data_IF_396583709891
#
_entry.id   IF_396583709891
#
_cell.length_a   1.000
_cell.length_b   1.000
_cell.length_c   1.000
_cell.angle_alpha   90.00
_cell.angle_beta   90.00
_cell.angle_gamma   90.00
#
_symmetry.space_group_name_H-M   'P 1'
#
loop_
_entity.id
_entity.type
_entity.pdbx_description
1 polymer ?
#
# COMPACT_ATOMS: atom_id res chain seq x y z
N UNK A 1 -12.87 35.61 0.09
CA UNK A 1 -12.84 35.88 -1.87
C UNK A 1 -13.29 34.61 -2.45
N UNK A 2 -12.81 33.84 -2.00
CA UNK A 2 -12.97 32.54 -3.04
C UNK A 2 -14.28 31.08 -2.69
N UNK A 3 -14.37 31.61 -1.12
CA UNK A 3 -15.46 31.03 -0.41
C UNK A 3 -16.67 31.64 -0.64
N UNK A 4 -16.71 33.11 -0.67
CA UNK A 4 -17.72 33.82 -1.05
C UNK A 4 -17.79 34.05 -2.26
N UNK A 5 -17.88 34.18 -3.43
CA UNK A 5 -17.66 33.78 -4.98
C UNK A 5 -18.41 32.54 -5.17
N UNK A 6 -18.00 31.58 -4.60
CA UNK A 6 -18.58 30.11 -4.98
C UNK A 6 -19.78 29.88 -3.93
N UNK A 7 -20.06 30.41 -2.66
CA UNK A 7 -21.75 30.73 -2.61
C UNK A 7 -22.72 31.44 -2.81
N UNK A 8 -22.10 32.42 -3.65
CA UNK A 8 -23.13 33.25 -4.54
C UNK A 8 -23.27 32.66 -6.01
N UNK A 9 -22.39 31.77 -6.78
CA UNK A 9 -22.58 30.80 -7.67
C UNK A 9 -23.64 29.42 -6.94
N UNK A 10 -23.38 29.09 -6.49
CA UNK A 10 -24.33 27.96 -5.71
C UNK A 10 -25.19 28.48 -5.64
N UNK A 11 -25.82 29.46 -4.58
CA UNK A 11 -27.19 30.09 -4.70
C UNK A 11 -27.60 30.42 -6.10
N UNK A 12 -26.70 31.24 -6.88
CA UNK A 12 -27.55 30.84 -8.07
C UNK A 12 -27.84 30.14 -9.17
N UNK A 13 -27.16 29.10 -8.46
CA UNK A 13 -27.80 27.75 -9.61
C UNK A 13 -28.88 26.96 -8.79
N UNK A 14 -29.17 27.44 -7.20
CA UNK A 14 -30.29 26.23 -6.43
C UNK A 14 -29.64 25.05 -5.95
N UNK A 15 -27.88 25.37 -5.96
CA UNK A 15 -27.57 23.82 -5.43
C UNK A 15 -27.31 23.89 -3.81
N UNK A 16 -27.17 25.17 -3.21
CA UNK A 16 -27.22 25.55 -1.65
C UNK A 16 -26.95 24.06 -0.94
N UNK A 17 -28.26 23.79 -0.92
CA UNK A 17 -29.31 22.86 -0.04
C UNK A 17 -27.66 21.17 -0.24
N UNK A 18 -27.90 20.99 -1.71
CA UNK A 18 -26.55 19.95 -2.56
C UNK A 18 -25.16 20.07 -1.44
N UNK A 19 -24.48 21.71 -1.14
CA UNK A 19 -23.28 21.66 -1.25
C UNK A 19 -23.61 21.37 0.69
N UNK A 20 -24.70 21.81 1.56
CA UNK A 20 -24.36 21.89 2.79
C UNK A 20 -24.48 20.28 2.97
N UNK A 21 -25.42 19.46 2.37
CA UNK A 21 -25.29 18.00 2.48
C UNK A 21 -24.16 17.07 2.03
N UNK A 22 -23.39 17.57 1.41
CA UNK A 22 -22.10 17.17 1.23
C UNK A 22 -21.14 17.44 2.24
N UNK A 23 -21.11 18.93 2.24
CA UNK A 23 -20.16 19.45 3.60
C UNK A 23 -20.67 18.33 4.99
N UNK A 24 -21.63 18.36 5.17
CA UNK A 24 -22.19 17.44 6.17
C UNK A 24 -21.59 16.40 6.55
N UNK A 25 -21.58 15.68 5.35
CA UNK A 25 -21.15 14.21 4.92
C UNK A 25 -19.51 14.25 4.98
N UNK A 26 -18.91 14.99 4.51
CA UNK A 26 -17.24 15.22 4.42
C UNK A 26 -17.04 15.34 5.70
N UNK A 27 -17.37 15.99 6.73
CA UNK A 27 -17.59 16.41 8.45
C UNK A 27 -17.42 15.17 8.77
N UNK A 28 -18.26 13.88 8.50
CA UNK A 28 -18.07 12.51 9.33
C UNK A 28 -17.22 11.91 8.49
N UNK A 29 -16.41 11.77 7.98
CA UNK A 29 -15.02 11.78 7.52
C UNK A 29 -14.27 11.66 8.61
N UNK A 30 -13.68 10.66 9.12
CA UNK A 30 -12.48 9.93 9.96
C UNK A 30 -11.59 9.20 9.26
N UNK A 31 -10.06 9.63 9.43
CA UNK A 31 -8.89 8.89 8.94
C UNK A 31 -9.06 7.31 9.84
N UNK A 32 -9.34 6.54 8.89
CA UNK A 32 -9.13 5.36 8.89
C UNK A 32 -7.71 4.76 8.86
N UNK A 33 -6.74 4.04 9.75
CA UNK A 33 -5.79 3.64 9.30
C UNK A 33 -5.56 2.42 8.34
N UNK A 34 -5.30 1.95 7.32
CA UNK A 34 -5.31 1.00 6.09
C UNK A 34 -5.03 -0.13 7.53
N UNK A 35 -5.73 -1.54 7.44
CA UNK A 35 -5.56 -2.84 7.78
C UNK A 35 -4.36 -3.04 7.63
N UNK A 36 -3.65 -3.57 8.65
CA UNK A 36 -1.97 -4.02 8.36
C UNK A 36 -1.91 -5.22 6.76
N UNK A 37 -2.75 -5.93 6.85
CA UNK A 37 -2.44 -6.95 5.91
C UNK A 37 -2.95 -6.65 4.84
N UNK A 38 -4.03 -6.39 4.11
CA UNK A 38 -4.05 -5.31 3.37
C UNK A 38 -3.42 -4.15 3.19
N UNK A 39 -2.69 -3.59 3.78
CA UNK A 39 -1.36 -2.53 3.78
C UNK A 39 -0.46 -3.40 2.92
N UNK A 40 -0.03 -4.16 3.39
CA UNK A 40 1.12 -5.63 2.96
C UNK A 40 1.00 -5.70 1.68
N UNK A 41 -0.53 -6.54 1.63
CA UNK A 41 -0.47 -7.24 0.49
C UNK A 41 -0.71 -6.40 -0.76
N UNK A 42 -1.33 -5.04 -0.61
CA UNK A 42 -1.42 -3.50 -1.51
C UNK A 42 0.26 -3.35 -2.08
N UNK A 43 1.39 -3.61 -1.21
CA UNK A 43 2.79 -3.51 -1.33
C UNK A 43 3.04 -4.05 -2.69
N UNK A 44 3.42 -3.25 -3.45
CA UNK A 44 3.90 -3.76 -5.06
C UNK A 44 5.33 -4.70 -5.15
N UNK A 45 6.25 -4.33 -3.88
CA UNK A 45 7.24 -5.01 -4.09
C UNK A 45 7.36 -6.27 -3.03
N UNK A 46 6.29 -6.40 -2.39
CA UNK A 46 5.61 -7.44 -2.00
C UNK A 46 5.17 -8.52 -2.72
N UNK A 47 4.64 -8.14 -4.22
CA UNK A 47 4.31 -8.91 -5.50
C UNK A 47 5.58 -10.42 -6.07
N UNK A 48 5.15 -11.41 -5.57
CA UNK A 48 5.80 -11.98 -5.97
C UNK A 48 7.27 -12.93 -4.96
N UNK A 49 7.01 -11.98 -3.39
CA UNK A 49 7.39 -13.01 -2.13
C UNK A 49 6.93 -14.19 -1.94
N UNK A 50 7.54 -15.08 -1.16
CA UNK A 50 6.75 -16.01 -0.90
C UNK A 50 6.51 -15.71 0.94
N UNK A 51 5.77 -17.02 1.50
CA UNK A 51 5.88 -16.40 2.76
C UNK A 51 6.57 -15.75 3.88
N UNK A 52 7.74 -16.53 3.89
CA UNK A 52 8.68 -16.13 4.74
C UNK A 52 9.14 -14.42 4.17
N UNK A 53 9.28 -13.72 2.69
CA UNK A 53 9.79 -12.78 2.56
C UNK A 53 8.39 -11.70 2.76
N UNK A 54 7.32 -12.32 2.89
CA UNK A 54 6.41 -11.38 3.09
C UNK A 54 6.51 -11.25 4.89
N UNK A 55 6.75 -12.33 5.03
CA UNK A 55 6.92 -12.05 6.87
C UNK A 55 8.11 -11.16 7.27
N UNK A 56 9.32 -10.91 6.64
CA UNK A 56 10.31 -10.30 6.68
C UNK A 56 9.99 -8.86 5.97
N UNK A 57 8.79 -8.50 4.92
CA UNK A 57 8.83 -7.33 4.27
C UNK A 57 7.38 -6.48 5.55
N UNK A 58 6.46 -7.57 6.11
CA UNK A 58 6.32 -6.86 7.58
C UNK A 58 6.62 -6.28 8.42
N UNK A 59 7.89 -7.12 8.79
CA UNK A 59 8.76 -6.26 9.84
C UNK A 59 9.17 -4.93 9.25
N UNK A 60 9.50 -5.51 8.07
CA UNK A 60 10.30 -3.95 7.77
C UNK A 60 9.79 -2.60 7.84
N UNK A 61 8.40 -2.75 6.77
CA UNK A 61 7.25 -2.06 6.73
C UNK A 61 7.19 -1.09 8.20
N UNK A 62 6.60 -2.12 8.79
CA UNK A 62 6.31 -1.56 10.85
C UNK A 62 7.27 -0.64 11.26
N UNK A 63 8.48 -1.23 10.97
CA UNK A 63 9.75 -0.30 11.63
C UNK A 63 10.01 0.88 11.33
N UNK A 64 9.63 0.96 9.68
CA UNK A 64 9.84 2.51 8.51
C UNK A 64 8.36 3.10 9.28
N UNK A 65 7.55 2.78 9.51
CA UNK A 65 5.85 3.62 9.56
C UNK A 65 6.61 4.12 11.11
N UNK A 66 7.01 3.18 12.18
CA UNK A 66 7.86 3.96 13.33
C UNK A 66 8.67 4.76 13.57
N UNK A 67 9.62 4.62 12.08
CA UNK A 67 11.22 5.66 12.32
C UNK A 67 10.04 6.50 11.97
N UNK A 68 9.43 6.50 10.48
CA UNK A 68 8.55 8.07 9.43
C UNK A 68 7.62 8.33 10.94
N UNK A 69 7.11 8.61 11.70
CA UNK A 69 6.37 9.24 13.01
C UNK A 69 7.48 9.79 14.00
N UNK A 70 8.34 8.82 14.33
CA UNK A 70 9.41 9.44 14.71
C UNK A 70 10.54 10.91 14.15
N UNK A 71 10.20 10.65 12.99
CA UNK A 71 10.58 11.97 12.32
C UNK A 71 10.07 12.73 11.35
N UNK A 72 8.51 11.91 11.47
CA UNK A 72 7.64 13.23 11.10
C UNK A 72 7.73 13.61 9.90
N UNK A 73 8.17 12.86 8.95
CA UNK A 73 8.80 12.63 7.45
C UNK A 73 7.49 11.48 6.85
N UNK A 74 7.14 11.41 5.58
CA UNK A 74 6.51 10.40 4.93
C UNK A 74 7.20 8.86 4.95
N UNK A 75 6.63 7.94 4.99
CA UNK A 75 7.48 6.31 5.17
C UNK A 75 8.48 6.40 3.94
N UNK A 76 8.19 6.35 2.71
CA UNK A 76 9.17 6.44 1.53
C UNK A 76 10.50 7.49 1.65
N UNK A 77 10.37 8.09 2.26
CA UNK A 77 11.54 9.42 2.62
C UNK A 77 12.43 8.61 3.47
N UNK A 78 11.96 8.25 4.79
CA UNK A 78 12.72 6.98 5.38
C UNK A 78 14.08 5.82 4.93
N UNK A 79 13.14 4.78 4.10
CA UNK A 79 13.26 4.22 2.72
C UNK A 79 12.73 3.64 1.75
N UNK A 80 12.81 4.00 1.27
CA UNK A 80 12.62 3.66 -0.41
C UNK A 80 11.75 2.06 -0.13
N UNK A 81 10.72 1.96 -1.16
CA UNK A 81 10.26 0.61 -1.38
C UNK A 81 11.07 0.15 -1.86
N UNK A 82 11.73 0.34 -3.12
CA UNK A 82 12.08 -0.68 -3.27
C UNK A 82 13.88 -1.22 -2.79
N UNK A 83 14.11 -0.64 -1.99
CA UNK A 83 15.23 -1.17 -0.95
C UNK A 83 14.63 -2.39 0.21
N UNK A 84 13.16 -1.97 0.12
CA UNK A 84 12.57 -2.45 1.43
C UNK A 84 11.81 -4.60 0.98
N UNK A 85 11.81 -4.43 -0.55
CA UNK A 85 11.42 -5.11 -1.51
C UNK A 85 12.45 -6.28 -1.71
N UNK A 86 14.29 -5.62 -1.90
CA UNK A 86 15.21 -5.98 -1.96
C UNK A 86 15.89 -7.09 -0.96
N UNK A 87 15.88 -6.25 -0.06
CA UNK A 87 15.76 -6.64 1.90
C UNK A 87 14.88 -7.89 2.13
N UNK A 88 13.45 -7.99 1.60
CA UNK A 88 12.42 -8.83 2.08
C UNK A 88 12.79 -9.92 0.82
N UNK A 89 13.41 -9.81 -0.64
CA UNK A 89 13.89 -10.99 -1.42
C UNK A 89 15.16 -11.60 -1.17
N UNK A 90 15.71 -10.56 -0.46
CA UNK A 90 17.37 -11.57 0.01
C UNK A 90 17.12 -11.32 1.63
N UNK A 91 17.09 -11.78 2.51
CA UNK A 91 17.15 -11.69 3.58
C UNK A 91 18.75 -11.51 4.32
N UNK A 92 19.14 -11.97 3.45
CA UNK A 92 21.10 -12.28 4.08
C UNK A 92 21.78 -11.04 3.30
N UNK A 93 21.37 -9.97 2.66
CA UNK A 93 21.44 -9.20 1.94
C UNK A 93 21.96 -7.70 3.80
N UNK A 94 23.35 -7.04 3.32
CA UNK A 94 23.83 -6.33 3.94
C UNK A 94 22.56 -4.72 3.39
N UNK A 95 22.09 -4.25 4.44
CA UNK A 95 21.23 -2.85 4.10
C UNK A 95 22.25 -1.81 3.49
N UNK A 96 23.48 -2.20 3.99
CA UNK A 96 24.52 -1.27 2.83
C UNK A 96 24.81 -1.36 1.59
N UNK A 97 24.43 -2.75 1.18
CA UNK A 97 24.72 -3.22 0.11
C UNK A 97 23.34 -3.33 -1.02
N UNK A 98 22.27 -3.07 -0.53
CA UNK A 98 21.20 -3.34 -1.33
C UNK A 98 20.84 -1.61 -2.44
N UNK A 99 20.69 -1.90 -3.56
CA UNK A 99 21.18 -0.85 -4.57
C UNK A 99 20.25 0.08 -4.31
N UNK A 100 19.23 -0.21 -3.77
CA UNK A 100 18.19 0.86 -3.86
C UNK A 100 17.91 1.66 -2.18
N UNK A 101 18.94 1.54 -1.44
CA UNK A 101 18.97 1.75 -0.79
C UNK A 101 19.96 3.03 -0.27
N UNK A 102 19.64 3.96 -0.13
CA UNK A 102 20.86 5.32 0.19
C UNK A 102 21.60 5.14 1.44
N UNK A 103 22.85 5.23 0.98
CA UNK A 103 24.06 5.11 2.13
C UNK A 103 23.92 5.79 3.79
N UNK A 104 23.12 6.98 3.64
CA UNK A 104 23.30 7.85 4.41
C UNK A 104 21.93 7.23 5.34
N UNK A 105 21.04 6.26 4.86
CA UNK A 105 19.93 5.73 5.37
C UNK A 105 20.43 4.41 5.76
N UNK A 106 21.31 3.81 5.14
CA UNK A 106 22.14 2.18 5.49
C UNK A 106 22.95 2.40 6.71
N UNK A 107 23.64 3.78 6.92
CA UNK A 107 24.52 3.94 8.04
C UNK A 107 23.57 3.99 9.30
N UNK A 108 22.83 5.28 9.11
CA UNK A 108 21.82 5.22 10.41
C UNK A 108 20.75 4.13 10.27
N UNK A 109 20.04 3.49 9.79
CA UNK A 109 18.65 3.06 9.79
C UNK A 109 19.09 1.27 9.95
N UNK A 110 20.23 1.14 9.13
CA UNK A 110 20.97 -0.65 8.59
C UNK A 110 20.62 -1.33 10.17
N UNK A 111 21.18 -0.84 11.54
CA UNK A 111 21.17 -1.79 12.74
C UNK A 111 19.67 -1.93 12.76
N UNK A 112 18.31 -1.10 12.73
CA UNK A 112 17.31 -1.13 13.20
C UNK A 112 16.78 -1.92 11.62
N UNK A 113 17.08 -1.95 10.57
CA UNK A 113 16.80 -3.02 9.22
C UNK A 113 17.10 -4.50 9.71
N UNK A 114 18.65 -4.84 10.09
CA UNK A 114 19.30 -6.11 10.46
C UNK A 114 18.08 -6.45 11.99
N UNK A 115 17.74 -5.90 12.62
CA UNK A 115 16.81 -6.54 13.79
C UNK A 115 15.14 -6.70 13.35
N UNK A 116 15.00 -5.39 12.13
CA UNK A 116 13.68 -6.13 11.65
C UNK A 116 13.67 -7.20 10.55
N UNK A 117 14.70 -7.56 10.17
CA UNK A 117 14.91 -8.78 9.44
C UNK A 117 15.23 -10.01 9.65
N UNK A 118 15.52 -10.11 11.15
CA UNK A 118 15.56 -10.88 12.09
C UNK A 118 14.48 -10.93 12.89
N UNK A 119 13.77 -10.40 13.05
CA UNK A 119 12.33 -10.39 13.67
C UNK A 119 11.20 -11.12 12.32
N UNK A 120 11.29 -10.54 11.15
CA UNK A 120 10.01 -11.34 10.11
C UNK A 120 10.85 -12.68 10.10
N UNK A 121 12.16 -12.55 9.93
CA UNK A 121 12.82 -14.11 10.09
C UNK A 121 11.96 -15.43 10.63
N UNK A 122 11.89 -14.56 12.26
CA UNK A 122 11.71 -15.62 13.27
C UNK A 122 9.95 -15.53 13.42
N UNK A 123 9.32 -14.87 12.89
CA UNK A 123 7.95 -14.76 12.75
C UNK A 123 7.45 -15.82 11.59
N UNK A 124 6.08 -16.22 12.02
CA UNK A 124 5.01 -17.28 11.18
C UNK A 124 4.96 -17.09 9.96
N UNK A 125 5.03 -18.02 9.09
CA UNK A 125 5.05 -17.36 7.08
C UNK A 125 3.58 -16.35 7.09
N UNK A 126 3.79 -15.87 6.29
CA UNK A 126 2.64 -14.75 5.95
C UNK A 126 1.65 -15.55 4.75
N UNK A 127 0.61 -15.91 4.82
CA UNK A 127 -0.48 -16.54 3.64
C UNK A 127 -0.82 -15.20 2.84
N UNK A 128 -0.80 -15.02 1.56
CA UNK A 128 -1.71 -14.60 1.15
C UNK A 128 -2.98 -15.12 0.83
N UNK A 129 -4.19 -14.11 0.83
CA UNK A 129 -5.85 -14.93 0.33
C UNK A 129 -5.24 -15.33 -0.68
N UNK A 130 -6.29 -16.93 -0.92
CA UNK A 130 -6.47 -17.45 -1.72
C UNK A 130 -7.25 -15.87 -2.53
N UNK A 131 -7.20 -15.83 -4.16
CA UNK A 131 -7.76 -14.54 -4.93
C UNK A 131 -9.10 -15.17 -4.99
N UNK A 132 -10.39 -14.82 -4.02
CA UNK A 132 -11.98 -14.55 -4.93
C UNK A 132 -12.00 -14.44 -6.23
N UNK A 133 -11.19 -15.50 -6.88
CA UNK A 133 -11.94 -15.37 -8.33
C UNK A 133 -13.67 -15.73 -8.49
N UNK A 134 -14.11 -14.68 -9.13
CA UNK A 134 -15.33 -14.84 -9.01
C UNK A 134 -15.59 -16.00 -9.96
N UNK A 135 -16.37 -16.89 -10.45
CA UNK A 135 -16.38 -18.49 -11.13
C UNK A 135 -16.72 -17.35 -12.29
N UNK A 136 -15.72 -17.40 -13.53
CA UNK A 136 -16.15 -16.87 -14.79
C UNK A 136 -17.25 -17.73 -15.43
N UNK A 137 -18.58 -17.56 -15.61
CA UNK A 137 -19.17 -18.41 -16.30
C UNK A 137 -18.59 -19.17 -17.62
N UNK A 138 -18.17 -20.04 -18.30
CA UNK A 138 -17.72 -20.62 -19.00
C UNK A 138 -18.66 -20.10 -20.27
N UNK A 139 -18.11 -19.49 -21.38
CA UNK A 139 -19.41 -18.97 -21.77
C UNK A 139 -20.22 -20.58 -22.81
N UNK A 140 -21.50 -21.04 -23.04
CA UNK A 140 -22.11 -22.20 -23.42
C UNK A 140 -20.97 -21.95 -24.81
N UNK A 141 -21.45 -23.37 -25.74
CA UNK A 141 -20.64 -23.75 -26.63
C UNK A 141 -21.92 -22.56 -27.73
N UNK A 142 -22.95 -22.33 -27.60
CA UNK A 142 -23.70 -20.96 -28.45
C UNK A 142 -23.38 -20.17 -28.94
N UNK A 143 -22.58 -19.75 -27.24
CA UNK A 143 -21.56 -17.93 -26.89
C UNK A 143 -20.83 -18.34 -27.66
N UNK A 144 -20.00 -19.47 -27.41
CA UNK A 144 -18.31 -19.47 -28.51
C UNK A 144 -18.50 -19.59 -29.46
N UNK A 145 -19.38 -20.08 -30.27
CA UNK A 145 -19.42 -20.40 -31.81
C UNK A 145 -19.93 -18.27 -32.19
N UNK A 146 -20.64 -17.60 -31.02
CA UNK A 146 -21.02 -16.19 -32.21
C UNK A 146 -19.79 -15.77 -31.90
N UNK A 147 -18.96 -15.90 -31.07
CA UNK A 147 -17.31 -14.98 -30.90
C UNK A 147 -16.70 -15.82 -31.81
N UNK A 148 -16.60 -16.78 -32.54
CA UNK A 148 -15.91 -17.19 -33.78
C UNK A 148 -16.31 -16.76 -35.31
N UNK A 149 -17.05 -15.61 -35.50
CA UNK A 149 -18.00 -15.20 -36.27
C UNK A 149 -17.67 -13.67 -37.15
N UNK A 150 -16.43 -13.35 -36.06
CA UNK A 150 -16.62 -11.90 -35.99
C UNK A 150 -14.72 -11.53 -36.55
N UNK A 151 -14.46 -12.27 -36.86
CA UNK A 151 -12.70 -12.18 -37.54
C UNK A 151 -12.78 -13.49 -38.99
#
# INVERSE_FOLDING_TARGET
EARDALAERLSALGRQAWAEEEFARLEQVRHQPPDPERALFSFKEGRGLGGRGLAVLRSLLEMREAEARRLGRPPAFVIPNAALGELAANPALDPADAPSMPPSAARRLGEKVRRAVKRGLAAPEVRRPAPERPARPRPSRAEAARTRRRG
#
